data_IF_885088606976
#
_entry.id   IF_885088606976
#
_cell.length_a   1.000
_cell.length_b   1.000
_cell.length_c   1.000
_cell.angle_alpha   90.00
_cell.angle_beta   90.00
_cell.angle_gamma   90.00
#
_symmetry.space_group_name_H-M   'P 1'
#
loop_
_entity.id
_entity.type
_entity.pdbx_description
1 polymer ?
#
# COMPACT_ATOMS: atom_id res chain seq x y z
N UNK A 1 -15.26 -20.44 12.83
CA UNK A 1 -15.08 -18.67 13.41
C UNK A 1 -13.43 -19.02 13.91
N UNK A 2 -12.86 -18.51 12.84
CA UNK A 2 -11.29 -18.45 12.66
C UNK A 2 -10.35 -17.49 13.88
N UNK A 3 -10.08 -18.02 14.44
CA UNK A 3 -9.26 -16.83 15.60
C UNK A 3 -8.31 -15.85 14.76
N UNK A 4 -8.59 -14.72 15.54
CA UNK A 4 -7.23 -13.71 15.26
C UNK A 4 -5.52 -13.94 15.06
N UNK A 5 -5.43 -14.75 15.95
CA UNK A 5 -4.07 -15.32 15.92
C UNK A 5 -3.89 -16.09 14.65
N UNK A 6 -4.95 -17.25 14.33
CA UNK A 6 -4.37 -17.87 12.86
C UNK A 6 -4.30 -17.35 11.62
N UNK A 7 -4.84 -15.32 11.51
CA UNK A 7 -4.86 -14.81 10.60
C UNK A 7 -3.83 -14.07 10.79
N UNK A 8 -2.77 -14.06 12.33
CA UNK A 8 -1.32 -13.25 12.21
C UNK A 8 -0.38 -14.43 11.41
N UNK A 9 -0.18 -15.77 11.75
CA UNK A 9 0.58 -16.51 11.13
C UNK A 9 0.31 -16.88 9.18
N UNK A 10 -0.58 -16.67 9.08
CA UNK A 10 -1.37 -16.43 7.68
C UNK A 10 -1.15 -15.69 6.82
N UNK A 11 -1.19 -14.28 7.73
CA UNK A 11 -0.59 -12.94 7.00
C UNK A 11 0.96 -12.65 6.76
N UNK A 12 1.32 -13.43 8.18
CA UNK A 12 2.93 -13.20 8.21
C UNK A 12 3.83 -14.05 6.62
N UNK A 13 3.56 -15.28 6.88
CA UNK A 13 3.40 -16.22 5.48
C UNK A 13 3.43 -15.84 4.30
N UNK A 14 2.17 -14.79 4.01
CA UNK A 14 1.80 -14.64 2.80
C UNK A 14 2.44 -12.90 2.19
N UNK A 15 2.96 -12.09 2.93
CA UNK A 15 3.63 -11.00 3.17
C UNK A 15 5.06 -11.33 2.81
N UNK A 16 5.55 -12.00 1.97
CA UNK A 16 7.32 -12.50 1.15
C UNK A 16 7.26 -11.73 0.82
N UNK A 17 8.48 -11.94 0.23
CA UNK A 17 8.85 -11.26 -1.45
C UNK A 17 8.13 -11.37 -2.59
N UNK A 18 7.56 -10.77 -3.21
CA UNK A 18 7.15 -10.67 -4.49
C UNK A 18 7.93 -11.88 -5.52
N UNK A 19 7.35 -13.01 -6.30
CA UNK A 19 8.38 -14.06 -6.94
C UNK A 19 8.68 -13.30 -8.16
N UNK A 20 7.72 -12.01 -8.81
CA UNK A 20 8.70 -11.17 -9.88
C UNK A 20 9.36 -10.07 -9.36
N UNK A 21 9.66 -9.76 -8.33
CA UNK A 21 10.39 -8.45 -7.49
C UNK A 21 11.65 -8.66 -8.15
N UNK A 22 12.53 -9.50 -8.30
CA UNK A 22 14.05 -9.26 -8.45
C UNK A 22 13.80 -9.24 -10.27
N UNK A 23 13.06 -10.31 -11.16
CA UNK A 23 13.27 -10.05 -12.29
C UNK A 23 12.59 -8.21 -12.97
N UNK A 24 11.51 -7.75 -12.01
CA UNK A 24 10.68 -6.70 -12.47
C UNK A 24 11.91 -5.25 -12.37
N UNK A 25 12.82 -5.70 -11.01
CA UNK A 25 13.60 -4.89 -10.54
C UNK A 25 14.79 -5.10 -12.04
N UNK A 26 15.40 -5.74 -12.22
CA UNK A 26 16.53 -6.13 -12.86
C UNK A 26 16.51 -5.72 -14.34
N UNK A 27 15.11 -5.84 -14.80
CA UNK A 27 14.21 -5.30 -16.30
C UNK A 27 14.52 -3.67 -16.31
N UNK A 28 13.87 -3.42 -15.10
CA UNK A 28 13.72 -2.09 -14.79
C UNK A 28 12.55 -1.04 -15.28
N UNK A 29 11.65 -2.52 -14.92
CA UNK A 29 10.08 -2.24 -14.91
C UNK A 29 9.74 -1.33 -13.49
N UNK A 30 9.90 -2.08 -12.71
CA UNK A 30 9.59 -0.87 -11.26
C UNK A 30 10.26 0.58 -11.53
N UNK A 31 11.30 0.63 -12.15
CA UNK A 31 11.52 2.29 -12.08
C UNK A 31 10.79 2.67 -13.70
N UNK A 32 10.45 2.21 -14.45
CA UNK A 32 9.61 2.42 -15.77
C UNK A 32 8.38 2.75 -15.34
N UNK A 33 7.49 1.90 -14.38
CA UNK A 33 6.50 2.00 -13.72
C UNK A 33 6.30 3.43 -12.80
N UNK A 34 7.36 3.47 -11.82
CA UNK A 34 7.54 4.90 -11.03
C UNK A 34 7.55 6.01 -12.00
N UNK A 35 8.03 6.16 -12.44
CA UNK A 35 8.74 7.53 -13.36
C UNK A 35 7.22 7.44 -14.15
N UNK A 36 7.25 6.55 -15.00
CA UNK A 36 6.39 7.03 -16.33
C UNK A 36 4.77 6.99 -15.99
N UNK A 37 4.37 5.95 -14.76
CA UNK A 37 3.17 6.08 -14.56
C UNK A 37 2.86 6.58 -13.04
N UNK A 38 3.84 6.63 -11.79
CA UNK A 38 3.54 7.55 -10.68
C UNK A 38 3.61 9.26 -10.73
N UNK A 39 4.83 9.41 -11.12
CA UNK A 39 5.47 10.55 -11.11
C UNK A 39 4.94 11.40 -12.44
N UNK A 40 5.36 10.69 -13.50
CA UNK A 40 4.11 11.62 -15.05
C UNK A 40 3.14 11.07 -15.57
N UNK A 41 2.71 10.14 -15.20
CA UNK A 41 1.29 9.52 -15.18
C UNK A 41 0.20 10.81 -15.17
N UNK A 42 -0.46 10.70 -16.22
CA UNK A 42 -1.28 11.72 -16.64
C UNK A 42 -2.38 11.88 -16.18
N UNK A 43 -2.76 10.74 -15.65
CA UNK A 43 -4.88 10.44 -14.80
C UNK A 43 -4.28 10.22 -13.71
N UNK A 44 -5.23 10.67 -12.79
CA UNK A 44 -5.26 9.96 -11.00
C UNK A 44 -5.24 8.12 -11.30
N UNK A 45 -5.96 7.90 -12.39
CA UNK A 45 -6.02 6.39 -12.95
C UNK A 45 -4.59 5.83 -13.10
N UNK A 46 -4.10 6.38 -13.61
CA UNK A 46 -2.07 5.61 -13.95
C UNK A 46 -1.75 5.86 -12.80
N UNK A 47 -1.57 7.19 -11.98
CA UNK A 47 -1.33 7.15 -10.61
C UNK A 47 -1.35 5.94 -9.73
N UNK A 48 -3.27 5.65 -9.36
CA UNK A 48 -3.17 4.88 -8.59
C UNK A 48 -3.03 3.20 -9.01
N UNK A 49 -2.85 3.03 -10.74
CA UNK A 49 -2.72 1.40 -10.97
C UNK A 49 -0.96 1.86 -10.33
N UNK A 50 0.01 2.66 -11.10
CA UNK A 50 1.17 2.51 -10.27
C UNK A 50 1.49 1.72 -8.87
N UNK A 51 1.06 3.05 -7.95
CA UNK A 51 1.07 2.69 -6.76
C UNK A 51 0.73 1.17 -6.43
N UNK A 52 -0.56 0.79 -6.71
CA UNK A 52 -0.78 -0.92 -6.90
C UNK A 52 -0.13 -1.48 -7.11
N UNK A 53 0.44 -1.93 -8.08
CA UNK A 53 1.74 -2.64 -9.01
C UNK A 53 3.04 -2.55 -7.85
N UNK A 54 3.25 -1.07 -8.19
CA UNK A 54 5.01 -1.03 -7.09
C UNK A 54 4.52 -1.43 -5.86
N UNK A 55 3.54 -1.08 -5.36
CA UNK A 55 3.11 -1.69 -3.61
C UNK A 55 3.16 -3.37 -3.39
N UNK A 56 2.29 -4.05 -4.58
CA UNK A 56 2.51 -5.08 -4.61
C UNK A 56 3.99 -6.05 -5.30
N UNK A 57 4.61 -5.65 -6.11
CA UNK A 57 5.74 -5.87 -6.22
C UNK A 57 6.52 -5.66 -5.16
N UNK A 58 6.99 -4.82 -4.58
CA UNK A 58 7.96 -4.65 -3.27
C UNK A 58 7.37 -4.68 -1.79
N UNK A 59 6.22 -5.71 -1.99
CA UNK A 59 6.12 -6.20 -0.78
C UNK A 59 7.80 -6.57 -0.51
N UNK A 60 7.78 -6.84 1.00
CA UNK A 60 8.66 -7.54 1.83
C UNK A 60 9.94 -6.76 1.28
N UNK A 61 10.12 -5.26 0.44
CA UNK A 61 11.43 -4.86 0.46
C UNK A 61 11.14 -3.82 1.00
N UNK A 62 12.21 -2.98 0.97
CA UNK A 62 12.93 -1.90 1.71
C UNK A 62 12.75 -1.48 0.56
N UNK A 63 11.76 -0.15 0.06
CA UNK A 63 11.25 0.97 -1.01
C UNK A 63 12.52 2.12 -1.45
N UNK A 64 13.33 1.96 -2.67
CA UNK A 64 14.16 3.02 -2.34
C UNK A 64 13.84 4.75 -1.77
N UNK A 65 15.02 5.26 -1.51
CA UNK A 65 14.52 6.24 -0.68
C UNK A 65 13.67 7.24 -1.70
N UNK A 66 13.98 7.16 -2.88
CA UNK A 66 13.55 8.45 -3.96
C UNK A 66 12.16 8.44 -4.41
N UNK A 67 11.77 7.16 -4.22
CA UNK A 67 10.32 6.40 -4.33
C UNK A 67 9.51 6.82 -3.48
N UNK A 68 9.91 5.99 -1.77
CA UNK A 68 9.30 6.17 -0.55
C UNK A 68 8.48 7.52 -0.31
N UNK A 69 8.81 8.92 -0.41
CA UNK A 69 7.52 9.83 -0.30
C UNK A 69 6.30 9.93 -1.67
N UNK A 70 6.85 9.52 -2.84
CA UNK A 70 5.69 9.42 -3.79
C UNK A 70 4.55 8.35 -3.44
N UNK A 71 5.47 6.97 -3.39
CA UNK A 71 4.95 5.65 -3.41
C UNK A 71 3.31 5.81 -2.52
N UNK A 72 4.31 6.17 -1.16
CA UNK A 72 3.69 6.32 0.47
C UNK A 72 2.55 7.21 0.70
N UNK A 73 2.83 8.24 -0.18
CA UNK A 73 1.85 9.43 0.10
C UNK A 73 0.25 9.10 -1.34
N UNK A 74 0.56 8.84 -2.01
CA UNK A 74 -0.14 8.33 -2.94
C UNK A 74 -1.21 6.99 -2.31
N UNK A 75 -0.30 6.35 -1.87
CA UNK A 75 -0.65 4.97 -1.18
C UNK A 75 -2.32 5.31 0.17
N UNK A 76 -1.21 5.85 0.96
CA UNK A 76 -2.31 6.82 1.53
C UNK A 76 -3.38 7.72 1.64
N UNK A 77 -3.45 8.09 0.44
CA UNK A 77 -4.42 9.27 -0.37
C UNK A 77 -5.55 8.24 -1.00
N UNK A 78 -4.89 6.79 -1.44
CA UNK A 78 -6.05 6.11 -2.10
C UNK A 78 -6.90 5.55 -0.87
N UNK A 79 -6.37 5.08 0.38
CA UNK A 79 -7.39 4.90 1.85
C UNK A 79 -7.83 5.50 2.40
N UNK A 80 -7.78 7.50 1.38
CA UNK A 80 -8.82 7.86 1.98
C UNK A 80 -9.60 8.21 1.45
N UNK A 81 -9.82 7.71 0.06
CA UNK A 81 -10.86 7.81 -1.50
C UNK A 81 -12.09 6.98 -0.70
N UNK A 82 -13.28 7.21 -1.13
CA UNK A 82 -14.51 6.49 -1.11
C UNK A 82 -14.76 5.40 -1.75
N UNK A 83 -14.28 4.16 -1.67
CA UNK A 83 -14.19 2.52 -1.69
C UNK A 83 -15.17 1.64 -1.17
N UNK A 84 -15.48 0.63 -1.89
CA UNK A 84 -16.28 -0.17 -0.70
C UNK A 84 -14.99 -1.18 0.03
N UNK A 85 -15.74 -1.67 1.14
CA UNK A 85 -14.79 -1.75 1.88
C UNK A 85 -13.80 -2.85 2.06
N UNK A 86 -13.90 -4.07 0.97
CA UNK A 86 -12.57 -5.23 0.38
C UNK A 86 -11.55 -4.31 -0.30
N UNK A 87 -11.78 -3.60 -1.07
CA UNK A 87 -10.96 -2.60 -1.62
C UNK A 87 -9.98 -1.89 -0.16
N UNK A 88 -10.47 -1.25 0.88
CA UNK A 88 -10.34 -0.25 1.81
C UNK A 88 -9.35 -1.76 1.90
N UNK A 89 -9.59 -2.88 2.62
CA UNK A 89 -8.92 -3.61 3.14
C UNK A 89 -7.30 -4.20 2.24
N UNK A 90 -7.80 -4.48 0.91
CA UNK A 90 -6.60 -4.62 -0.27
C UNK A 90 -5.67 -3.56 0.22
N UNK A 91 -5.66 -2.43 0.22
CA UNK A 91 -5.01 -1.12 0.50
C UNK A 91 -4.20 -1.33 1.81
N UNK A 92 -4.62 -1.66 2.63
CA UNK A 92 -4.52 -1.61 3.97
C UNK A 92 -3.25 -2.76 4.10
N UNK A 93 -3.98 -3.87 3.42
CA UNK A 93 -3.19 -5.43 3.53
C UNK A 93 -1.70 -4.89 2.59
N UNK A 94 -1.86 -3.73 1.17
CA UNK A 94 -0.76 -3.48 0.53
C UNK A 94 -0.12 -2.91 1.77
N UNK A 95 0.19 -1.86 2.66
CA UNK A 95 0.43 -1.05 3.38
C UNK A 95 1.59 -1.82 4.31
N UNK A 96 0.84 -2.80 5.23
CA UNK A 96 1.35 -3.51 6.16
C UNK A 96 2.56 -4.97 4.89
N UNK A 97 2.05 -4.95 3.78
CA UNK A 97 2.97 -5.71 3.03
C UNK A 97 4.14 -5.05 3.27
N UNK A 98 4.37 -3.48 2.74
CA UNK A 98 5.58 -3.02 2.58
C UNK A 98 6.25 -2.76 3.89
N UNK A 99 5.07 -2.95 4.93
CA UNK A 99 5.84 -2.39 6.47
C UNK A 99 6.67 -3.99 7.00
N UNK A 100 6.99 -4.46 5.93
CA UNK A 100 7.56 -6.05 6.61
C UNK A 100 8.91 -5.81 6.89
N UNK A 101 9.13 -4.91 5.75
CA UNK A 101 10.43 -4.14 5.73
C UNK A 101 10.65 -2.97 6.80
N UNK A 102 11.27 -2.52 7.71
CA UNK A 102 11.36 -1.72 8.93
C UNK A 102 11.78 -0.41 8.39
N UNK A 103 12.37 -0.45 7.15
CA UNK A 103 13.38 0.92 6.89
C UNK A 103 11.90 1.62 6.00
N UNK A 104 10.45 0.86 5.44
CA UNK A 104 9.62 1.94 5.08
C UNK A 104 8.49 2.47 6.47
N UNK A 105 8.53 1.88 7.71
CA UNK A 105 7.49 2.33 8.54
C UNK A 105 7.81 4.01 8.59
N UNK A 106 8.89 4.12 8.54
CA UNK A 106 8.78 6.25 9.58
C UNK A 106 7.94 6.88 8.45
N UNK A 107 8.04 6.30 6.91
CA UNK A 107 7.12 7.05 5.84
C UNK A 107 5.81 6.70 6.03
N UNK A 108 5.49 5.62 6.35
CA UNK A 108 4.21 4.59 6.30
C UNK A 108 3.05 5.46 7.31
N UNK A 109 3.98 5.92 8.71
CA UNK A 109 3.22 6.19 9.49
C UNK A 109 3.27 7.89 9.67
N UNK A 110 3.93 8.68 8.90
CA UNK A 110 3.92 10.01 8.26
C UNK A 110 2.67 10.56 8.39
N UNK A 111 2.77 11.70 8.72
CA UNK A 111 1.66 12.92 8.64
C UNK A 111 -0.06 12.61 9.61
N UNK A 112 0.55 12.15 10.53
CA UNK A 112 -0.43 11.24 11.14
C UNK A 112 -1.14 10.12 10.60
N UNK A 113 -0.75 9.68 9.54
CA UNK A 113 -1.76 8.72 8.97
C UNK A 113 -2.46 8.06 9.84
N UNK A 114 -2.20 7.38 10.89
CA UNK A 114 -2.55 6.34 11.72
C UNK A 114 -3.53 7.16 12.23
N UNK A 115 -4.02 8.28 13.06
CA UNK A 115 -4.98 9.07 13.12
C UNK A 115 -6.06 9.24 12.40
N UNK A 116 -5.82 9.53 11.18
CA UNK A 116 -6.59 9.97 9.98
C UNK A 116 -6.94 8.52 9.50
N UNK A 117 -6.43 7.24 9.68
CA UNK A 117 -7.45 6.21 8.99
C UNK A 117 -8.59 5.70 10.21
N UNK A 118 -7.82 5.99 11.68
CA UNK A 118 -8.98 5.44 12.80
C UNK A 118 -10.51 6.62 12.74
N UNK A 119 -10.17 7.75 12.44
CA UNK A 119 -11.30 8.43 12.11
C UNK A 119 -12.78 8.29 10.90
N UNK A 120 -11.58 7.95 9.68
CA UNK A 120 -12.49 7.91 8.27
C UNK A 120 -13.46 6.64 8.64
N UNK A 121 -12.59 5.57 9.23
CA UNK A 121 -13.15 4.05 9.74
C UNK A 121 -14.48 4.50 10.55
N UNK A 122 -14.29 5.47 11.12
CA UNK A 122 -15.22 5.57 12.42
C UNK A 122 -16.17 6.02 11.67
N UNK A 123 -16.25 7.53 10.84
CA UNK A 123 -17.38 8.16 10.30
C UNK A 123 -17.82 7.21 9.46
N UNK A 124 -17.41 6.35 8.46
CA UNK A 124 -18.32 4.93 7.49
C UNK A 124 -19.27 4.47 8.59
N UNK A 125 -18.82 4.14 9.55
CA UNK A 125 -19.88 3.18 10.28
C UNK A 125 -21.11 3.70 11.00
N UNK A 126 -20.78 5.02 11.46
CA UNK A 126 -21.94 5.78 11.97
C UNK A 126 -22.66 6.48 10.58
N UNK A 127 -22.26 6.58 9.36
CA UNK A 127 -23.01 6.85 8.17
C UNK A 127 -24.05 5.91 7.66
N UNK A 128 -23.14 4.51 7.61
CA UNK A 128 -23.71 3.32 7.64
C UNK A 128 -24.85 2.43 8.31
N UNK A 129 -24.96 3.00 9.81
CA UNK A 129 -26.09 2.48 10.65
C UNK A 129 -27.05 3.91 10.96
N UNK A 130 -27.58 4.48 10.05
CA UNK A 130 -28.91 5.40 9.99
C UNK A 130 -29.55 5.10 8.72
#
# INVERSE_FOLDING_TARGET
MFDIMEYGQFRIQTRTIHPLYSDAKNDGVIFQVYQTCLIHGETDFLKDQAVVILSTLMRGQEVDQKMKQHLFLRLKYLNTKEKPSDQVACMLDMLCGLAVDEGNIPEIISENFIKTTQVHNLMKKFLHSQ
#
